data_IF_298663132432
#
_entry.id   IF_298663132432
#
_cell.length_a   1.000
_cell.length_b   1.000
_cell.length_c   1.000
_cell.angle_alpha   90.00
_cell.angle_beta   90.00
_cell.angle_gamma   90.00
#
_symmetry.space_group_name_H-M   'P 1'
#
loop_
_entity.id
_entity.type
_entity.pdbx_description
1 polymer ?
#
# COMPACT_ATOMS: atom_id res chain seq x y z
N UNK A 1 5.26 -3.32 20.01
CA UNK A 1 6.51 -3.74 19.34
C UNK A 1 6.01 -3.26 18.13
N UNK A 2 7.49 -2.67 17.07
CA UNK A 2 7.33 -1.86 16.33
C UNK A 2 6.30 -2.60 14.92
N UNK A 3 5.15 -2.46 15.08
CA UNK A 3 4.41 -3.54 13.58
C UNK A 3 4.94 -2.81 12.40
N UNK A 4 5.29 -4.16 11.74
CA UNK A 4 5.73 -3.60 10.10
C UNK A 4 4.80 -4.11 8.95
N UNK A 5 3.97 -3.09 8.26
CA UNK A 5 2.58 -3.10 7.63
C UNK A 5 2.77 -3.19 5.84
N UNK A 6 2.78 -4.35 5.02
CA UNK A 6 2.15 -3.82 3.83
C UNK A 6 0.50 -3.90 3.53
N UNK A 7 0.20 -2.31 3.28
CA UNK A 7 -0.87 -2.00 2.45
C UNK A 7 -0.57 -2.39 0.94
N UNK A 8 -1.98 -2.84 0.69
CA UNK A 8 -2.23 -3.31 -0.72
C UNK A 8 -4.02 -3.08 -1.00
N UNK A 9 -4.20 -2.61 -2.55
CA UNK A 9 -5.73 -2.71 -2.38
C UNK A 9 -6.07 -1.87 -4.12
N UNK A 10 -7.00 -2.22 -4.77
CA UNK A 10 -7.77 -2.06 -5.85
C UNK A 10 -7.38 -0.91 -6.03
N UNK A 11 -6.84 -0.53 -7.67
CA UNK A 11 -6.39 0.90 -8.62
C UNK A 11 -7.99 1.06 -8.66
N UNK A 12 -9.15 0.39 -8.35
CA UNK A 12 -10.49 1.00 -8.48
C UNK A 12 -10.82 0.94 -8.05
N UNK A 13 -11.56 1.80 -7.11
CA UNK A 13 -12.66 2.01 -5.63
C UNK A 13 -13.72 2.70 -6.60
N UNK A 14 -14.99 1.71 -5.89
CA UNK A 14 -16.08 2.15 -6.25
C UNK A 14 -16.64 3.41 -5.85
N UNK A 15 -17.30 4.50 -6.38
CA UNK A 15 -17.79 5.63 -5.84
C UNK A 15 -18.58 5.43 -4.22
N UNK A 16 -19.50 4.21 -4.04
CA UNK A 16 -19.81 4.08 -3.03
C UNK A 16 -19.03 3.33 -1.64
N UNK A 17 -17.80 2.75 -2.77
CA UNK A 17 -17.13 2.58 -1.42
C UNK A 17 -15.77 3.61 -0.81
N UNK A 18 -15.49 4.97 -2.27
CA UNK A 18 -14.76 5.74 -1.73
C UNK A 18 -15.34 6.57 -0.59
N UNK A 19 -16.64 6.96 -0.72
CA UNK A 19 -17.27 7.33 0.46
C UNK A 19 -17.11 7.24 2.06
N UNK A 20 -16.79 5.44 1.55
CA UNK A 20 -16.43 5.00 3.39
C UNK A 20 -15.28 4.49 3.62
N UNK A 21 -14.02 4.78 3.19
CA UNK A 21 -12.75 4.91 3.32
C UNK A 21 -12.13 5.29 4.67
N UNK A 22 -12.26 6.77 4.83
CA UNK A 22 -12.02 7.06 5.84
C UNK A 22 -12.75 5.93 6.97
N UNK A 23 -13.25 5.57 7.53
CA UNK A 23 -14.11 4.47 8.29
C UNK A 23 -13.31 3.22 8.05
N UNK A 24 -13.06 2.91 7.23
CA UNK A 24 -12.52 1.80 6.83
C UNK A 24 -11.51 1.74 7.38
N UNK A 25 -10.40 2.77 7.14
CA UNK A 25 -8.33 3.01 7.79
C UNK A 25 -8.69 3.60 9.07
N UNK A 26 -9.85 4.31 9.65
CA UNK A 26 -9.81 4.32 10.64
C UNK A 26 -10.19 2.88 11.88
N UNK A 27 -11.19 1.78 11.37
CA UNK A 27 -11.04 0.72 12.05
C UNK A 27 -10.00 -0.24 11.78
N UNK A 28 -9.29 -0.15 10.69
CA UNK A 28 -9.06 -1.38 9.96
C UNK A 28 -7.17 -0.93 9.84
N UNK A 29 -6.84 0.35 10.01
CA UNK A 29 -5.66 0.96 9.72
C UNK A 29 -4.91 1.59 11.26
N UNK A 30 -5.61 1.89 11.87
CA UNK A 30 -6.07 3.22 12.80
C UNK A 30 -5.56 2.04 14.02
N UNK A 31 -5.79 1.04 14.19
CA UNK A 31 -5.41 0.31 15.39
C UNK A 31 -3.77 -0.03 15.42
N UNK A 32 -3.41 -0.08 13.80
CA UNK A 32 -1.87 -0.60 14.07
C UNK A 32 -1.29 0.90 13.85
N UNK A 33 -1.34 2.04 13.78
CA UNK A 33 -1.19 3.30 13.43
C UNK A 33 0.02 4.08 14.69
N UNK A 34 0.19 3.06 15.41
CA UNK A 34 1.74 3.27 16.64
C UNK A 34 2.43 4.31 15.95
N UNK A 35 3.00 5.22 16.88
CA UNK A 35 4.30 6.15 16.17
C UNK A 35 5.35 5.12 15.61
N UNK A 36 5.54 4.06 16.88
CA UNK A 36 6.71 3.32 16.20
C UNK A 36 6.65 2.22 15.00
N UNK A 37 5.01 2.06 14.53
CA UNK A 37 4.56 1.20 13.02
C UNK A 37 5.85 2.11 12.00
N UNK A 38 5.91 1.23 11.13
CA UNK A 38 6.51 0.86 9.95
C UNK A 38 5.46 0.62 8.89
N UNK A 39 4.96 1.58 7.94
CA UNK A 39 3.82 0.88 6.64
C UNK A 39 4.34 0.92 5.15
N UNK A 40 4.48 -0.02 4.51
CA UNK A 40 4.82 -0.39 3.29
C UNK A 40 3.00 -0.24 2.42
N UNK A 41 3.91 0.53 1.51
CA UNK A 41 2.69 1.55 0.40
C UNK A 41 3.15 1.14 -1.20
N UNK A 42 2.36 1.01 -1.84
CA UNK A 42 2.92 0.59 -3.25
C UNK A 42 2.81 1.85 -4.68
N UNK A 43 2.33 2.59 -3.72
CA UNK A 43 2.36 3.82 -4.81
C UNK A 43 1.48 3.54 -6.06
N UNK A 44 0.44 2.74 -6.06
CA UNK A 44 -0.71 2.96 -7.08
C UNK A 44 -1.79 3.99 -7.04
N UNK A 45 -2.41 3.81 -7.84
CA UNK A 45 -3.23 4.72 -7.94
C UNK A 45 -4.97 3.97 -6.82
N UNK A 46 -5.33 4.33 -6.66
CA UNK A 46 -7.06 3.31 -5.78
C UNK A 46 -6.37 3.92 -3.97
N UNK A 47 -6.22 2.62 -3.55
CA UNK A 47 -5.94 2.12 -2.30
C UNK A 47 -4.47 2.81 -1.44
N UNK A 48 -3.68 2.01 -2.82
CA UNK A 48 -2.58 2.59 -1.88
C UNK A 48 -2.12 4.45 -1.82
N UNK A 49 -2.73 5.00 -2.52
CA UNK A 49 -2.69 6.90 -2.45
C UNK A 49 -3.95 7.21 -1.60
N UNK A 50 -4.87 6.54 -1.09
CA UNK A 50 -5.78 6.74 -0.51
C UNK A 50 -5.17 6.50 1.05
N UNK A 51 -4.50 5.02 0.90
CA UNK A 51 -4.05 5.14 2.07
C UNK A 51 -2.90 5.44 3.13
N UNK A 52 -2.03 6.23 1.85
CA UNK A 52 -0.97 7.14 1.80
C UNK A 52 -1.52 8.63 2.74
N UNK A 53 -2.57 8.54 1.91
CA UNK A 53 -2.76 10.43 2.35
C UNK A 53 -3.28 9.92 3.83
N UNK A 54 -4.36 9.20 4.18
CA UNK A 54 -4.60 8.70 5.61
C UNK A 54 -4.00 8.56 6.37
N UNK A 55 -2.33 8.05 6.29
CA UNK A 55 -1.46 7.88 7.70
C UNK A 55 -1.09 8.82 7.44
N UNK A 56 -0.40 9.58 6.38
CA UNK A 56 0.35 10.70 6.61
C UNK A 56 -0.49 11.94 7.64
N UNK A 57 -1.67 12.05 7.56
CA UNK A 57 -2.68 13.00 7.68
C UNK A 57 -2.91 12.24 9.55
N UNK A 58 -3.07 11.06 9.59
CA UNK A 58 -3.74 10.71 11.04
C UNK A 58 -2.84 10.16 11.61
N UNK A 59 -1.54 9.72 11.23
CA UNK A 59 -0.49 9.14 12.23
C UNK A 59 0.68 9.73 12.15
N UNK A 60 1.87 9.20 13.32
CA UNK A 60 3.42 9.49 13.18
C UNK A 60 4.22 8.35 12.48
N UNK A 61 3.59 7.20 12.36
CA UNK A 61 3.88 6.05 11.85
C UNK A 61 4.81 6.00 10.49
N UNK A 62 6.44 5.55 10.45
CA UNK A 62 6.98 5.71 9.46
C UNK A 62 6.29 4.99 7.97
N UNK A 63 6.53 6.00 6.88
CA UNK A 63 6.02 5.58 5.54
C UNK A 63 6.91 5.00 4.86
N UNK A 64 6.91 4.30 4.11
CA UNK A 64 7.91 3.78 3.07
C UNK A 64 7.19 3.73 1.90
N UNK A 65 7.25 4.03 0.47
CA UNK A 65 6.30 3.63 -0.79
C UNK A 65 7.42 3.32 -1.63
N UNK A 66 6.54 2.17 -2.41
CA UNK A 66 7.95 1.30 -3.54
C UNK A 66 6.95 1.25 -4.42
N UNK A 67 8.03 1.66 -5.53
CA UNK A 67 7.32 1.36 -7.08
C UNK A 67 8.08 0.63 -7.80
N UNK A 68 7.86 0.37 -8.89
CA UNK A 68 8.26 -0.95 -9.78
C UNK A 68 9.45 -0.24 -10.44
N UNK A 69 8.97 0.87 -10.64
CA UNK A 69 10.18 1.02 -11.89
C UNK A 69 10.80 2.59 -11.47
N UNK A 70 10.16 4.25 -12.01
CA UNK A 70 10.31 4.93 -10.75
C UNK A 70 8.68 6.28 -10.60
N UNK A 71 9.14 6.84 -9.47
CA UNK A 71 7.75 7.45 -9.28
C UNK A 71 7.08 8.23 -10.41
N UNK A 72 7.91 8.70 -11.68
CA UNK A 72 7.65 9.50 -12.74
C UNK A 72 6.99 8.19 -13.75
N UNK A 73 7.27 7.32 -13.73
CA UNK A 73 6.16 5.90 -13.98
C UNK A 73 5.08 5.27 -14.00
N UNK A 74 4.88 6.49 -12.57
CA UNK A 74 3.42 6.24 -11.68
C UNK A 74 2.11 6.96 -12.61
N UNK A 75 1.11 6.72 -12.75
CA UNK A 75 0.16 7.47 -12.51
C UNK A 75 0.24 8.72 -12.03
N UNK A 76 -0.49 9.83 -12.76
CA UNK A 76 -0.13 11.34 -12.42
C UNK A 76 -0.50 11.33 -10.92
N UNK A 77 -1.88 11.11 -10.59
CA UNK A 77 -2.38 10.96 -9.26
C UNK A 77 -1.82 10.68 -8.40
N UNK A 78 -1.01 9.33 -8.27
CA UNK A 78 -0.56 8.86 -7.45
C UNK A 78 1.21 9.56 -7.19
N UNK A 79 1.66 9.48 -8.99
CA UNK A 79 3.25 9.96 -8.44
C UNK A 79 2.82 11.69 -7.63
N UNK A 80 1.89 12.70 -8.29
CA UNK A 80 1.46 13.61 -7.25
C UNK A 80 1.33 13.48 -5.81
N UNK A 81 0.89 12.56 -5.37
CA UNK A 81 0.48 12.01 -3.95
C UNK A 81 1.85 12.07 -3.25
N UNK A 82 2.52 10.89 -4.05
CA UNK A 82 4.27 10.59 -3.54
C UNK A 82 4.64 11.69 -3.33
N UNK A 83 5.03 12.82 -4.10
CA UNK A 83 6.04 13.85 -4.31
C UNK A 83 5.46 15.07 -2.90
N UNK A 84 3.65 14.95 -2.42
CA UNK A 84 2.97 15.37 -2.03
C UNK A 84 3.71 15.60 -0.50
N UNK A 85 3.77 14.07 -0.27
CA UNK A 85 3.98 13.58 1.17
C UNK A 85 5.35 13.52 1.33
N UNK A 86 6.51 13.13 0.38
CA UNK A 86 7.80 13.63 0.38
C UNK A 86 8.44 14.72 0.62
N UNK A 87 7.44 15.71 0.00
CA UNK A 87 8.26 16.95 0.65
C UNK A 87 7.73 17.89 1.77
N UNK A 88 6.28 17.54 2.13
CA UNK A 88 6.25 17.27 3.81
C UNK A 88 6.87 16.84 4.50
N UNK A 89 7.91 15.79 4.03
CA UNK A 89 8.44 15.32 5.02
C UNK A 89 7.91 13.77 6.00
N UNK A 90 6.36 13.47 5.18
CA UNK A 90 5.85 12.41 5.69
C UNK A 90 6.35 11.15 5.49
N UNK A 91 7.18 11.11 4.35
CA UNK A 91 7.48 9.86 4.00
C UNK A 91 8.98 9.56 4.66
N UNK A 92 9.60 8.62 5.12
CA UNK A 92 10.79 8.18 5.63
C UNK A 92 11.76 7.94 4.34
N UNK A 93 11.12 6.92 3.39
CA UNK A 93 11.60 6.59 2.12
C UNK A 93 10.88 6.42 0.90
N UNK A 94 11.53 6.91 -0.47
CA UNK A 94 10.60 6.20 -1.30
C UNK A 94 11.57 5.40 -2.13
N UNK A 95 11.54 3.93 -1.99
CA UNK A 95 12.39 2.80 -3.11
C UNK A 95 11.83 3.21 -4.41
N UNK A 96 12.59 3.08 -5.40
CA UNK A 96 12.75 2.89 -6.80
C UNK A 96 13.35 1.50 -7.59
N UNK A 97 12.30 0.78 -7.62
CA UNK A 97 13.24 -0.73 -8.10
C UNK A 97 14.15 -0.61 -9.06
N UNK A 98 13.76 0.07 -10.10
CA UNK A 98 14.11 0.75 -11.43
C UNK A 98 13.87 -0.51 -11.61
N UNK A 99 13.18 -1.15 -12.23
CA UNK A 99 12.83 -2.40 -13.65
C UNK A 99 13.01 -1.57 -14.77
N UNK A 100 13.07 -2.31 -15.94
CA UNK A 100 13.47 -2.00 -17.10
C UNK A 100 11.92 -1.20 -17.84
N UNK A 101 11.11 -2.07 -17.66
CA UNK A 101 9.35 -1.61 -18.08
C UNK A 101 8.43 -2.17 -17.09
N UNK A 102 7.49 -1.46 -16.99
CA UNK A 102 6.03 -1.90 -16.35
C UNK A 102 5.63 -2.89 -16.65
N UNK A 103 5.14 -3.74 -15.89
CA UNK A 103 4.94 -5.28 -16.48
C UNK A 103 4.40 -6.14 -15.15
N UNK A 104 3.76 -7.00 -15.36
CA UNK A 104 2.97 -8.44 -14.26
C UNK A 104 4.04 -8.36 -13.47
N UNK A 105 5.23 -9.17 -14.11
CA UNK A 105 6.54 -9.30 -13.45
C UNK A 105 7.31 -8.50 -12.13
N UNK A 106 7.25 -7.01 -12.55
CA UNK A 106 7.51 -5.61 -12.31
C UNK A 106 7.11 -5.64 -11.26
N UNK A 107 5.38 -5.31 -11.24
CA UNK A 107 4.36 -5.01 -10.06
C UNK A 107 4.52 -6.30 -8.50
N UNK A 108 4.67 -7.32 -9.54
CA UNK A 108 4.87 -8.93 -8.00
C UNK A 108 6.15 -9.00 -7.72
N UNK A 109 7.26 -8.80 -8.47
CA UNK A 109 8.75 -8.07 -7.95
C UNK A 109 8.50 -7.11 -6.61
N UNK A 110 8.20 -5.81 -6.76
CA UNK A 110 7.61 -4.53 -6.06
C UNK A 110 6.92 -5.56 -4.62
N UNK A 111 5.60 -6.02 -4.82
CA UNK A 111 4.57 -6.47 -3.97
C UNK A 111 5.49 -7.35 -3.19
N UNK A 112 6.56 -8.47 -3.92
CA UNK A 112 6.89 -9.19 -3.33
C UNK A 112 7.93 -8.23 -1.77
N UNK A 113 8.28 -7.17 -2.46
CA UNK A 113 9.53 -6.59 -1.73
C UNK A 113 9.11 -5.94 -0.65
N UNK A 114 7.76 -5.27 -0.53
CA UNK A 114 6.81 -5.14 0.13
C UNK A 114 6.49 -5.99 1.27
N UNK A 115 5.80 -7.32 0.82
CA UNK A 115 5.84 -8.22 1.93
C UNK A 115 7.10 -8.75 2.85
N UNK A 116 8.10 -8.95 2.04
CA UNK A 116 9.97 -9.16 2.47
C UNK A 116 10.06 -8.41 3.49
N UNK A 117 9.37 -7.01 3.44
CA UNK A 117 9.99 -6.41 4.73
C UNK A 117 8.94 -5.81 5.37
N UNK A 118 8.17 -6.60 5.84
CA UNK A 118 7.03 -6.03 6.85
C UNK A 118 6.51 -7.95 7.25
N UNK A 119 5.85 -7.84 8.84
CA UNK A 119 5.08 -8.48 9.52
C UNK A 119 3.88 -9.45 9.28
N UNK A 120 3.03 -8.05 8.76
CA UNK A 120 1.70 -7.78 8.91
C UNK A 120 1.33 -7.74 7.25
N UNK A 121 -0.05 -8.24 6.50
CA UNK A 121 -0.40 -7.88 5.41
C UNK A 121 -1.57 -7.19 5.68
N UNK A 122 -2.48 -6.00 5.15
CA UNK A 122 -3.94 -5.53 4.86
C UNK A 122 -4.00 -5.14 3.77
N UNK A 123 -5.45 -6.10 3.19
CA UNK A 123 -5.49 -6.39 1.94
C UNK A 123 -6.81 -5.33 1.66
N UNK A 124 -6.92 -4.66 0.69
CA UNK A 124 -8.33 -4.19 -0.10
C UNK A 124 -8.88 -4.25 -1.31
N UNK A 125 -9.02 -5.96 -1.16
CA UNK A 125 -9.60 -6.21 -2.70
C UNK A 125 -10.56 -5.80 -3.18
N UNK A 126 -11.02 -5.57 -4.35
CA UNK A 126 -12.21 -5.31 -5.03
C UNK A 126 -12.62 -6.94 -5.29
N UNK A 127 -14.11 -7.69 -4.71
CA UNK A 127 -14.16 -8.59 -4.55
C UNK A 127 -13.45 -9.71 -4.45
N UNK A 128 -13.87 -10.83 -4.94
CA UNK A 128 -13.00 -12.38 -4.50
C UNK A 128 -12.24 -12.68 -5.83
N UNK A 129 -12.19 -11.83 -6.96
CA UNK A 129 -11.22 -12.51 -8.05
C UNK A 129 -9.74 -12.91 -7.93
N UNK A 130 -9.69 -14.03 -7.73
CA UNK A 130 -8.51 -14.51 -7.64
C UNK A 130 -6.57 -13.50 -8.14
N UNK A 131 -7.35 -13.45 -9.38
CA UNK A 131 -6.27 -12.72 -10.52
C UNK A 131 -5.79 -11.50 -10.00
N UNK A 132 -6.53 -10.40 -9.30
CA UNK A 132 -6.18 -8.95 -8.47
C UNK A 132 -4.56 -9.20 -8.12
N UNK A 133 -4.18 -7.89 -8.58
CA UNK A 133 -2.82 -7.73 -8.31
C UNK A 133 -2.60 -7.42 -6.47
N UNK A 134 -4.09 -7.29 -6.02
CA UNK A 134 -4.18 -7.60 -4.24
C UNK A 134 -4.39 -8.63 -3.61
N UNK A 135 -5.27 -9.54 -4.65
CA UNK A 135 -5.06 -11.33 -3.91
C UNK A 135 -3.67 -11.83 -4.37
N UNK A 136 -3.00 -11.35 -5.19
CA UNK A 136 -1.46 -11.87 -5.33
C UNK A 136 -0.88 -11.81 -3.90
N UNK A 137 -0.37 -10.05 -3.57
CA UNK A 137 0.45 -9.75 -2.55
C UNK A 137 -0.41 -10.33 -1.16
N UNK A 138 -1.58 -10.50 -1.28
CA UNK A 138 -2.15 -11.27 0.32
C UNK A 138 -1.70 -12.84 0.24
N UNK A 139 -1.85 -13.41 -0.82
CA UNK A 139 -2.03 -14.84 -1.14
C UNK A 139 -0.06 -15.20 -1.06
N UNK A 140 0.88 -14.08 -1.83
CA UNK A 140 2.09 -13.85 -0.82
C UNK A 140 2.84 -14.41 0.35
N UNK A 141 2.10 -13.13 1.11
CA UNK A 141 1.78 -13.57 2.58
C UNK A 141 1.38 -14.66 3.49
N UNK A 142 0.35 -15.28 2.70
CA UNK A 142 0.03 -16.62 3.28
C UNK A 142 1.27 -17.44 3.19
N UNK A 143 1.76 -17.37 1.93
CA UNK A 143 2.81 -18.33 1.56
C UNK A 143 4.16 -18.09 2.15
N UNK A 144 4.17 -16.66 2.35
CA UNK A 144 5.71 -16.48 3.52
C UNK A 144 5.44 -16.83 5.15
N UNK A 145 3.92 -17.19 5.44
CA UNK A 145 3.56 -17.56 7.02
C UNK A 145 3.02 -16.48 7.94
N UNK A 146 2.94 -15.17 6.62
CA UNK A 146 2.53 -14.17 7.46
C UNK A 146 1.14 -13.54 7.53
N UNK A 147 0.64 -13.35 8.93
CA UNK A 147 -1.03 -12.73 8.87
C UNK A 147 -1.50 -11.77 7.71
N UNK A 148 -2.05 -12.08 7.94
CA UNK A 148 -3.43 -11.32 6.77
C UNK A 148 -4.45 -10.29 7.11
N UNK A 149 -4.69 -9.45 7.11
CA UNK A 149 -6.22 -8.94 6.94
C UNK A 149 -6.68 -8.48 5.52
N UNK A 150 -7.48 -9.51 5.32
CA UNK A 150 -8.77 -8.82 3.91
C UNK A 150 -10.13 -7.92 4.32
N UNK A 151 -10.23 -6.50 3.86
CA UNK A 151 -10.98 -5.89 4.38
C UNK A 151 -11.61 -5.77 2.60
N UNK A 152 -12.63 -6.16 2.48
CA UNK A 152 -12.79 -6.09 0.83
C UNK A 152 -13.90 -4.65 0.48
N UNK A 153 -13.93 -4.30 -0.87
CA UNK A 153 -14.48 -3.37 -0.52
C UNK A 153 -14.90 -2.99 -2.12
#
# INVERSE_FOLDING_TARGET
MAVKVTITGTRSIPAESEARLPRLFDGYLGPFADPDAHFYLGGAVGIDTAALAWLAEHSKASLTVVVPCTVADQPDTAATSIRHWQEAGRLVEVVELRADRLGTATYHARNRWMVDHSDFVIGFPRGTEPTSGTWYTVNYAADQNKPRLVVPI
#
